data_IF_731784343076
#
_entry.id   IF_731784343076
#
_cell.length_a   1.000
_cell.length_b   1.000
_cell.length_c   1.000
_cell.angle_alpha   90.00
_cell.angle_beta   90.00
_cell.angle_gamma   90.00
#
_symmetry.space_group_name_H-M   'P 1'
#
loop_
_entity.id
_entity.type
_entity.pdbx_description
1 polymer ?
#
# COMPACT_ATOMS: atom_id res chain seq x y z
N UNK A 1 9.78 3.33 -6.98
CA UNK A 1 10.20 4.59 -6.05
C UNK A 1 10.10 5.64 -6.37
N UNK A 2 10.69 6.41 -7.92
CA UNK A 2 10.79 8.11 -8.73
C UNK A 2 9.42 8.72 -8.67
N UNK A 3 8.35 7.64 -8.99
CA UNK A 3 7.13 8.68 -9.07
C UNK A 3 6.71 8.97 -7.46
N UNK A 4 6.67 7.76 -6.83
CA UNK A 4 6.22 8.22 -5.41
C UNK A 4 6.84 9.55 -4.78
N UNK A 5 7.91 9.64 -4.97
CA UNK A 5 9.35 10.65 -4.22
C UNK A 5 8.67 12.55 -5.47
N UNK A 6 8.48 12.11 -6.36
CA UNK A 6 8.15 13.19 -7.13
C UNK A 6 6.69 13.46 -6.53
N UNK A 7 5.72 12.48 -6.06
CA UNK A 7 4.52 12.96 -5.95
C UNK A 7 4.20 13.82 -4.40
N UNK A 8 5.21 12.91 -3.63
CA UNK A 8 5.67 13.56 -2.00
C UNK A 8 6.15 15.08 -2.49
N UNK A 9 7.39 15.02 -3.23
CA UNK A 9 7.98 16.66 -3.48
C UNK A 9 6.57 17.76 -3.62
N UNK A 10 5.57 17.34 -5.18
CA UNK A 10 4.52 18.10 -5.46
C UNK A 10 3.92 18.27 -4.35
N UNK A 11 3.10 17.41 -3.37
CA UNK A 11 2.14 17.33 -2.76
C UNK A 11 2.69 18.51 -1.53
N UNK A 12 4.38 18.33 -0.87
CA UNK A 12 4.76 18.54 -0.27
C UNK A 12 5.02 20.98 -0.48
N UNK A 13 5.27 21.04 -1.40
CA UNK A 13 5.18 22.12 -2.43
C UNK A 13 3.85 22.71 -2.35
N UNK A 14 2.86 21.55 -2.28
CA UNK A 14 1.83 22.38 -2.73
C UNK A 14 0.97 23.14 -1.24
N UNK A 15 1.26 22.00 -0.10
CA UNK A 15 1.05 22.22 1.37
C UNK A 15 1.61 23.66 1.67
N UNK A 16 3.18 23.36 0.89
CA UNK A 16 3.58 24.88 1.15
C UNK A 16 3.23 26.30 0.72
N UNK A 17 2.22 26.11 0.23
CA UNK A 17 1.69 27.15 -0.66
C UNK A 17 0.31 27.97 -0.19
N UNK A 18 -0.03 26.87 0.76
CA UNK A 18 -1.37 27.37 1.97
C UNK A 18 -0.29 28.61 2.25
N UNK A 19 0.70 28.98 2.60
CA UNK A 19 1.56 30.28 3.28
C UNK A 19 1.53 31.13 2.03
N UNK A 20 1.31 31.32 1.00
CA UNK A 20 1.47 32.15 0.01
C UNK A 20 0.06 33.10 0.03
N UNK A 21 0.12 34.48 -0.08
CA UNK A 21 -1.09 35.27 -0.24
C UNK A 21 -2.12 34.14 -1.42
N UNK A 22 -3.61 34.66 -1.44
CA UNK A 22 -4.69 33.97 -1.79
C UNK A 22 -5.37 34.82 -2.13
N UNK A 23 -5.38 35.25 -3.72
CA UNK A 23 -5.89 36.05 -4.50
C UNK A 23 -7.10 35.15 -4.53
N UNK A 24 -8.33 36.18 -4.27
CA UNK A 24 -9.79 35.94 -5.06
C UNK A 24 -10.73 37.11 -5.81
N UNK A 25 -11.51 36.67 -6.73
CA UNK A 25 -12.30 37.71 -7.06
C UNK A 25 -13.48 37.06 -7.46
N UNK A 26 -14.61 38.00 -6.60
CA UNK A 26 -16.26 37.89 -6.33
C UNK A 26 -17.06 38.80 -7.18
N UNK A 27 -17.96 38.28 -7.91
CA UNK A 27 -19.19 39.20 -8.64
C UNK A 27 -20.46 39.01 -7.42
N UNK A 28 -21.28 40.00 -7.32
CA UNK A 28 -22.24 39.76 -7.18
C UNK A 28 -23.40 40.28 -7.57
N UNK A 29 -24.36 40.10 -7.73
CA UNK A 29 -25.52 41.26 -8.58
C UNK A 29 -26.83 40.69 -7.66
N UNK A 30 -27.81 41.82 -7.10
CA UNK A 30 -28.67 41.49 -5.67
C UNK A 30 -29.64 42.09 -6.32
N UNK A 31 -30.89 41.86 -5.97
CA UNK A 31 -31.94 42.24 -5.70
C UNK A 31 -32.58 42.18 -4.47
N UNK A 32 -32.87 43.64 -3.91
CA UNK A 32 -33.46 43.49 -2.16
C UNK A 32 -34.65 43.66 -2.49
N UNK A 33 -35.61 43.28 -0.99
CA UNK A 33 -36.73 43.91 -1.39
C UNK A 33 -37.01 45.29 -0.40
N UNK A 34 -36.30 45.18 0.44
CA UNK A 34 -35.97 47.05 0.72
C UNK A 34 -34.95 47.23 0.86
N UNK A 35 -34.29 48.48 1.35
CA UNK A 35 -33.17 49.30 1.54
C UNK A 35 -32.93 50.13 2.58
N UNK A 36 -31.08 50.31 2.83
CA UNK A 36 -31.32 51.27 4.24
C UNK A 36 -31.95 52.93 3.86
N UNK A 37 -32.96 53.04 4.76
CA UNK A 37 -33.50 54.35 4.73
C UNK A 37 -32.93 55.15 5.63
N UNK A 38 -32.99 56.38 5.74
CA UNK A 38 -32.94 57.31 7.05
C UNK A 38 -33.71 57.54 7.74
N UNK A 39 -33.90 57.33 8.84
CA UNK A 39 -35.14 57.29 9.81
C UNK A 39 -35.87 59.38 9.85
N UNK A 40 -35.99 59.83 8.87
CA UNK A 40 -36.16 61.19 8.53
C UNK A 40 -37.64 61.11 8.10
N UNK A 41 -38.36 62.24 8.82
CA UNK A 41 -39.83 62.13 7.92
C UNK A 41 -39.73 63.48 6.73
N UNK A 42 -40.00 62.90 5.69
CA UNK A 42 -39.84 62.84 4.65
C UNK A 42 -40.40 64.75 4.19
N UNK A 43 -42.28 64.10 4.71
CA UNK A 43 -42.86 65.80 4.59
C UNK A 43 -42.48 66.92 5.78
N UNK A 44 -41.68 66.34 6.63
CA UNK A 44 -41.48 67.26 7.22
C UNK A 44 -40.48 68.20 7.15
N UNK A 45 -39.53 67.38 6.60
CA UNK A 45 -38.01 67.94 6.02
C UNK A 45 -38.37 68.99 4.23
N UNK A 46 -39.33 67.88 3.86
CA UNK A 46 -39.45 69.38 2.39
C UNK A 46 -40.27 70.44 2.74
N UNK A 47 -40.87 70.49 3.75
CA UNK A 47 -41.23 71.51 4.46
C UNK A 47 -40.65 72.37 4.98
N UNK A 48 -39.56 72.23 5.35
CA UNK A 48 -38.55 73.19 6.16
C UNK A 48 -37.05 73.38 5.42
N UNK A 49 -37.30 73.01 4.03
CA UNK A 49 -36.45 73.02 2.74
C UNK A 49 -36.89 72.36 2.16
N UNK A 50 -37.32 73.39 1.20
CA UNK A 50 -38.10 73.24 -0.29
C UNK A 50 -36.78 73.23 -1.17
N UNK A 51 -36.41 71.65 -2.07
CA UNK A 51 -36.13 70.92 -2.89
C UNK A 51 -35.00 70.11 -2.63
N UNK A 52 -34.85 69.90 -1.07
CA UNK A 52 -33.98 68.55 -0.30
C UNK A 52 -35.20 66.98 -0.31
N UNK A 53 -34.07 66.14 -1.44
CA UNK A 53 -34.46 65.19 -1.24
C UNK A 53 -33.53 64.30 -0.48
N UNK A 54 -34.51 63.54 0.22
CA UNK A 54 -33.80 62.23 1.03
C UNK A 54 -33.03 61.08 0.01
N UNK A 55 -31.61 60.99 -0.31
CA UNK A 55 -31.18 60.17 -0.93
C UNK A 55 -31.82 58.63 -0.56
N UNK A 56 -32.20 57.78 -1.54
CA UNK A 56 -32.61 56.78 -1.77
C UNK A 56 -31.91 55.58 -2.19
N UNK A 57 -31.28 53.96 -2.08
CA UNK A 57 -30.82 53.64 -2.23
C UNK A 57 -31.64 52.47 -3.47
N UNK A 58 -31.04 52.55 -4.25
CA UNK A 58 -31.76 51.27 -5.65
C UNK A 58 -31.38 49.82 -4.80
N UNK A 59 -32.60 49.39 -5.22
CA UNK A 59 -33.59 47.67 -4.69
C UNK A 59 -31.88 46.86 -5.40
N UNK A 60 -31.72 47.03 -6.83
CA UNK A 60 -30.70 46.13 -7.57
C UNK A 60 -28.83 47.18 -7.21
N UNK A 61 -28.31 45.96 -6.38
CA UNK A 61 -27.10 46.03 -6.17
C UNK A 61 -25.92 45.45 -6.56
N UNK A 62 -24.87 45.81 -7.13
CA UNK A 62 -23.92 45.45 -8.19
C UNK A 62 -22.63 45.66 -7.31
N UNK A 63 -21.82 44.52 -6.97
CA UNK A 63 -20.63 44.39 -6.61
C UNK A 63 -19.29 43.58 -7.17
N UNK A 64 -18.14 44.46 -7.55
CA UNK A 64 -17.13 43.29 -7.58
C UNK A 64 -16.16 43.71 -6.85
N UNK A 65 -15.87 42.55 -6.38
CA UNK A 65 -14.50 42.68 -5.54
C UNK A 65 -13.33 41.57 -5.47
N UNK A 66 -11.65 41.98 -5.51
CA UNK A 66 -11.03 41.45 -5.34
C UNK A 66 -10.52 41.19 -4.15
N UNK A 67 -10.09 40.36 -3.39
CA UNK A 67 -9.45 40.23 -1.99
C UNK A 67 -8.25 39.22 -2.13
N UNK A 68 -7.12 39.92 -0.95
CA UNK A 68 -6.34 38.71 -0.78
C UNK A 68 -6.47 38.27 0.66
N UNK A 69 -6.02 37.41 0.99
CA UNK A 69 -5.81 36.84 2.19
C UNK A 69 -4.40 36.01 2.70
N UNK A 70 -4.12 36.71 3.59
CA UNK A 70 -2.69 36.11 3.93
C UNK A 70 -2.63 35.19 5.72
N UNK A 71 -2.36 33.98 5.31
CA UNK A 71 -2.45 33.35 6.23
C UNK A 71 -1.19 34.16 7.32
N UNK A 72 -1.68 34.26 8.75
CA UNK A 72 -0.88 34.66 9.76
C UNK A 72 -0.01 33.59 10.78
N UNK A 73 -1.18 32.67 11.06
CA UNK A 73 -0.99 31.57 11.71
C UNK A 73 -1.98 30.56 11.48
N UNK A 74 -2.11 29.62 11.26
CA UNK A 74 -2.61 28.12 11.02
C UNK A 74 -3.17 27.35 11.85
N UNK A 75 -3.31 27.61 13.30
CA UNK A 75 -2.61 26.36 14.55
C UNK A 75 -2.21 25.04 14.06
N UNK A 76 -1.33 25.39 13.00
CA UNK A 76 -0.31 24.06 12.91
C UNK A 76 -1.00 23.35 11.85
N UNK A 77 -1.87 23.92 10.75
CA UNK A 77 -2.43 22.57 9.85
C UNK A 77 -1.59 22.31 9.01
N UNK A 78 -0.71 23.04 8.44
CA UNK A 78 0.16 23.18 7.50
C UNK A 78 1.43 22.41 7.27
N UNK A 79 1.92 22.21 9.51
CA UNK A 79 2.51 21.28 10.01
C UNK A 79 2.19 20.04 10.04
N UNK A 80 1.10 19.86 10.41
CA UNK A 80 0.38 18.54 10.45
C UNK A 80 0.14 18.13 8.87
N UNK A 81 -0.63 18.99 7.81
CA UNK A 81 -0.65 18.51 6.63
C UNK A 81 0.99 18.03 6.05
N UNK A 82 1.99 18.35 5.79
CA UNK A 82 3.08 18.47 5.91
C UNK A 82 3.57 16.98 6.18
N UNK A 83 3.29 16.74 8.02
CA UNK A 83 3.70 15.41 8.65
C UNK A 83 2.99 14.61 7.77
N UNK A 84 1.70 14.29 7.81
CA UNK A 84 0.45 13.48 7.41
C UNK A 84 1.33 13.28 5.53
N UNK A 85 1.57 13.76 4.87
CA UNK A 85 2.33 13.55 3.61
C UNK A 85 3.62 12.78 3.39
N UNK A 86 4.15 13.30 4.28
CA UNK A 86 5.82 12.18 4.53
C UNK A 86 5.39 11.00 4.99
N UNK A 87 4.72 10.86 6.06
CA UNK A 87 4.05 9.51 6.63
C UNK A 87 3.37 8.83 5.72
N UNK A 88 2.66 9.58 4.77
CA UNK A 88 1.70 8.26 3.53
C UNK A 88 3.04 8.23 2.85
N UNK A 89 4.12 9.04 2.00
CA UNK A 89 4.47 8.69 1.26
C UNK A 89 5.76 7.47 1.79
N UNK A 90 6.25 7.27 3.01
CA UNK A 90 6.57 6.32 3.37
C UNK A 90 6.36 5.25 3.02
N UNK A 91 4.71 5.22 3.91
CA UNK A 91 3.53 4.08 3.98
C UNK A 91 3.68 3.32 2.78
N UNK A 92 3.58 4.41 1.25
CA UNK A 92 3.52 3.65 0.14
C UNK A 92 4.80 2.98 -0.63
N UNK A 93 6.21 3.67 0.35
CA UNK A 93 7.27 3.34 -0.39
C UNK A 93 7.33 1.74 0.60
N UNK A 94 7.47 1.75 1.74
CA UNK A 94 7.40 0.36 2.60
C UNK A 94 6.22 -0.54 1.80
N UNK A 95 5.05 -0.30 1.48
CA UNK A 95 4.09 -1.40 0.71
C UNK A 95 4.74 -1.64 -0.69
N UNK A 96 5.23 -0.42 -1.51
CA UNK A 96 5.68 -0.97 -3.04
C UNK A 96 7.06 -1.94 -2.77
N UNK A 97 7.72 -1.82 -1.37
CA UNK A 97 9.00 -2.74 -0.78
C UNK A 97 7.79 -4.04 -0.49
N UNK A 98 7.00 -4.41 -0.18
CA UNK A 98 6.23 -5.55 0.03
C UNK A 98 6.14 -6.03 -1.10
N UNK A 99 5.12 -5.47 -1.80
CA UNK A 99 4.46 -5.90 -3.23
C UNK A 99 6.04 -6.46 -4.41
N UNK A 100 7.14 -5.84 -4.23
CA UNK A 100 8.51 -6.15 -4.82
C UNK A 100 9.19 -7.63 -4.05
N UNK A 101 8.75 -7.63 -2.78
CA UNK A 101 9.04 -9.27 -2.27
C UNK A 101 8.70 -10.21 -2.63
N UNK A 102 7.49 -9.81 -2.65
CA UNK A 102 6.05 -10.75 -2.91
C UNK A 102 5.96 -11.25 -4.46
N UNK A 103 6.71 -10.50 -5.71
CA UNK A 103 7.36 -10.39 -6.54
C UNK A 103 8.48 -11.52 -6.66
N UNK A 104 9.58 -11.40 -6.08
CA UNK A 104 10.54 -12.00 -5.86
C UNK A 104 10.47 -13.61 -5.39
N UNK A 105 9.25 -13.65 -4.46
CA UNK A 105 9.25 -14.88 -4.28
C UNK A 105 8.46 -16.13 -5.28
N UNK A 106 7.79 -15.31 -6.35
CA UNK A 106 7.04 -15.75 -7.61
C UNK A 106 8.29 -16.36 -8.65
N UNK A 107 8.91 -15.38 -8.94
CA UNK A 107 10.58 -15.50 -9.42
C UNK A 107 11.09 -16.69 -9.51
N UNK A 108 11.27 -16.85 -7.89
CA UNK A 108 12.30 -17.88 -7.51
C UNK A 108 11.34 -19.10 -8.05
N UNK A 109 9.73 -19.31 -7.45
CA UNK A 109 9.11 -20.51 -7.25
C UNK A 109 9.07 -21.22 -9.21
N UNK A 110 9.28 -19.53 -10.19
CA UNK A 110 8.87 -20.18 -11.58
C UNK A 110 10.76 -20.32 -12.15
N UNK A 111 12.02 -20.15 -11.38
CA UNK A 111 12.91 -20.36 -11.60
C UNK A 111 13.08 -21.78 -11.11
N UNK A 112 13.62 -22.29 -10.01
CA UNK A 112 13.17 -23.23 -9.27
C UNK A 112 12.68 -24.37 -10.12
N UNK A 113 11.33 -24.14 -10.72
CA UNK A 113 10.31 -24.90 -11.59
C UNK A 113 10.97 -25.13 -12.93
N UNK A 114 11.84 -23.94 -13.56
CA UNK A 114 12.59 -24.72 -14.87
C UNK A 114 13.55 -25.55 -14.13
N UNK A 115 14.22 -25.56 -12.83
CA UNK A 115 15.49 -26.73 -12.93
C UNK A 115 14.65 -27.69 -12.55
N UNK A 116 14.04 -27.82 -11.95
CA UNK A 116 13.53 -29.12 -11.69
C UNK A 116 12.76 -29.75 -12.95
N UNK A 117 12.33 -29.05 -14.17
CA UNK A 117 11.73 -29.47 -15.33
C UNK A 117 13.39 -30.28 -15.79
N UNK A 118 14.07 -29.37 -16.22
CA UNK A 118 15.61 -29.57 -16.63
C UNK A 118 16.13 -31.07 -15.81
N UNK A 119 15.79 -31.31 -14.67
CA UNK A 119 16.33 -32.59 -13.85
C UNK A 119 15.46 -33.47 -13.72
N UNK A 120 14.00 -33.46 -14.50
CA UNK A 120 13.30 -34.48 -14.39
C UNK A 120 13.67 -34.84 -15.73
N UNK A 121 13.59 -34.22 -17.20
CA UNK A 121 14.21 -34.53 -18.19
C UNK A 121 15.22 -35.49 -18.49
N UNK A 122 16.61 -34.52 -17.76
CA UNK A 122 17.58 -36.06 -17.63
C UNK A 122 17.37 -37.06 -17.19
N UNK A 123 16.73 -37.15 -16.17
CA UNK A 123 16.59 -38.10 -15.61
C UNK A 123 15.25 -39.29 -16.64
N UNK A 124 14.30 -39.31 -17.08
CA UNK A 124 13.39 -39.55 -18.09
C UNK A 124 14.64 -39.90 -18.65
N UNK A 125 15.62 -39.23 -19.76
CA UNK A 125 16.69 -39.54 -20.71
C UNK A 125 17.37 -40.62 -20.08
N UNK A 126 17.84 -40.81 -19.17
CA UNK A 126 18.69 -41.86 -18.13
C UNK A 126 17.65 -43.08 -18.44
N UNK A 127 16.29 -43.06 -17.97
CA UNK A 127 15.18 -44.33 -18.07
C UNK A 127 15.35 -44.50 -19.19
N UNK A 128 15.04 -44.16 -20.08
CA UNK A 128 14.97 -44.29 -21.78
C UNK A 128 15.85 -44.93 -22.39
N UNK A 129 17.16 -44.85 -21.83
CA UNK A 129 18.69 -45.21 -22.41
C UNK A 129 18.38 -47.30 -21.78
N UNK A 130 18.04 -47.05 -20.02
CA UNK A 130 18.10 -48.05 -19.29
C UNK A 130 16.93 -49.18 -20.00
N UNK A 131 15.55 -49.01 -20.23
CA UNK A 131 15.04 -49.39 -21.16
C UNK A 131 15.54 -50.15 -22.20
N UNK A 132 16.16 -48.91 -23.40
CA UNK A 132 16.99 -49.53 -24.60
C UNK A 132 17.55 -50.72 -24.16
N UNK A 133 18.45 -50.64 -23.54
CA UNK A 133 19.78 -51.89 -23.22
C UNK A 133 18.91 -52.86 -22.70
N UNK A 134 17.55 -53.16 -22.21
CA UNK A 134 16.86 -54.18 -21.18
C UNK A 134 16.22 -54.84 -22.57
N UNK A 135 15.91 -53.72 -23.67
CA UNK A 135 15.08 -54.28 -24.66
C UNK A 135 16.08 -55.36 -25.34
N UNK A 136 17.35 -54.70 -25.67
CA UNK A 136 18.47 -55.45 -26.68
C UNK A 136 19.06 -56.42 -25.63
N UNK A 137 18.92 -56.52 -24.14
CA UNK A 137 18.96 -58.22 -23.63
C UNK A 137 17.88 -58.73 -23.94
N UNK A 138 16.56 -58.49 -23.94
CA UNK A 138 15.64 -59.40 -24.00
C UNK A 138 15.33 -59.95 -25.82
N UNK A 139 15.38 -59.42 -26.54
CA UNK A 139 15.44 -59.53 -28.29
C UNK A 139 16.92 -61.28 -28.16
N UNK A 140 17.83 -60.56 -27.19
CA UNK A 140 19.16 -61.43 -27.67
C UNK A 140 19.07 -62.87 -26.23
N UNK A 141 17.92 -63.24 -25.55
CA UNK A 141 17.23 -63.62 -24.99
C UNK A 141 16.04 -65.03 -25.80
N UNK A 142 15.78 -64.29 -26.16
CA UNK A 142 15.00 -64.54 -27.51
C UNK A 142 15.19 -65.42 -28.86
N UNK A 143 16.05 -64.58 -28.89
CA UNK A 143 16.80 -65.42 -29.73
C UNK A 143 17.68 -67.06 -29.33
N UNK A 144 17.88 -67.21 -27.96
CA UNK A 144 18.22 -68.24 -27.27
C UNK A 144 17.15 -68.82 -26.69
N UNK A 145 15.83 -68.63 -27.01
CA UNK A 145 14.41 -69.20 -26.67
C UNK A 145 14.40 -69.23 -24.91
N UNK A 146 15.00 -67.90 -24.21
CA UNK A 146 14.56 -67.71 -22.98
C UNK A 146 13.86 -66.69 -22.63
N UNK A 147 13.37 -66.01 -23.75
CA UNK A 147 12.41 -65.03 -23.48
C UNK A 147 11.41 -65.54 -24.66
N UNK A 148 10.48 -64.43 -24.19
CA UNK A 148 9.13 -64.82 -25.09
C UNK A 148 8.70 -63.15 -26.00
N UNK A 149 7.71 -63.16 -26.70
CA UNK A 149 7.17 -61.84 -27.29
C UNK A 149 6.73 -60.87 -26.39
N UNK A 150 6.18 -61.60 -25.50
CA UNK A 150 5.08 -60.45 -24.57
C UNK A 150 6.12 -59.79 -23.18
N UNK A 151 7.35 -60.25 -23.08
CA UNK A 151 8.11 -59.71 -22.64
C UNK A 151 8.73 -58.52 -23.12
N UNK A 152 9.24 -58.75 -24.66
CA UNK A 152 9.35 -57.61 -25.31
C UNK A 152 8.64 -56.85 -25.71
N UNK A 153 7.38 -56.89 -25.82
CA UNK A 153 6.32 -55.97 -25.93
C UNK A 153 5.99 -55.29 -24.84
N UNK A 154 5.88 -55.96 -23.72
CA UNK A 154 6.15 -54.92 -22.27
C UNK A 154 7.14 -54.20 -21.84
N UNK A 155 8.36 -54.42 -22.66
CA UNK A 155 9.86 -52.73 -22.47
C UNK A 155 9.36 -52.23 -23.69
N UNK A 156 8.96 -52.87 -24.38
CA UNK A 156 8.51 -51.17 -25.49
C UNK A 156 7.55 -50.50 -25.21
N UNK A 157 6.43 -50.87 -24.33
CA UNK A 157 5.04 -50.36 -23.88
C UNK A 157 5.72 -49.33 -22.92
N UNK A 158 6.62 -49.67 -22.07
CA UNK A 158 6.95 -49.06 -21.03
C UNK A 158 8.15 -47.76 -21.39
N UNK A 159 9.08 -47.84 -22.91
CA UNK A 159 9.91 -47.41 -23.31
C UNK A 159 8.70 -46.19 -23.98
N UNK A 160 7.59 -46.89 -24.71
CA UNK A 160 6.61 -45.80 -25.09
C UNK A 160 5.92 -44.55 -24.25
N UNK A 161 5.66 -44.67 -22.61
CA UNK A 161 5.03 -44.15 -22.16
C UNK A 161 6.39 -43.05 -21.64
N UNK A 162 7.82 -43.65 -21.68
CA UNK A 162 8.82 -42.66 -21.17
C UNK A 162 9.16 -41.21 -21.83
N UNK A 163 8.88 -41.99 -23.47
CA UNK A 163 8.86 -41.08 -24.15
C UNK A 163 7.58 -40.40 -24.12
N UNK A 164 6.29 -40.64 -24.18
CA UNK A 164 5.40 -39.63 -23.89
C UNK A 164 6.11 -38.48 -22.79
N UNK A 165 6.24 -39.43 -21.61
CA UNK A 165 6.42 -38.37 -20.28
C UNK A 165 7.62 -37.41 -20.84
N UNK A 166 8.39 -37.45 -21.54
CA UNK A 166 9.55 -36.55 -21.67
C UNK A 166 8.72 -35.64 -23.02
N UNK A 167 7.79 -35.35 -23.74
CA UNK A 167 6.56 -35.07 -24.14
C UNK A 167 6.51 -33.75 -23.41
N UNK A 168 6.12 -34.38 -22.26
CA UNK A 168 4.98 -33.65 -21.47
C UNK A 168 6.06 -32.13 -20.54
N UNK A 169 6.86 -33.07 -20.18
CA UNK A 169 8.10 -32.69 -19.25
C UNK A 169 8.66 -31.04 -20.30
N UNK A 170 9.05 -31.61 -21.55
CA UNK A 170 9.61 -30.38 -22.14
C UNK A 170 8.42 -29.09 -22.62
N UNK A 171 7.09 -29.79 -22.32
CA UNK A 171 5.91 -29.21 -23.03
C UNK A 171 5.76 -27.95 -21.48
N UNK A 172 6.03 -28.53 -20.36
CA UNK A 172 6.25 -28.10 -18.91
C UNK A 172 7.83 -27.07 -18.76
N UNK A 173 8.59 -27.44 -19.14
CA UNK A 173 9.60 -26.56 -19.01
C UNK A 173 10.05 -25.40 -20.07
N UNK A 174 9.27 -25.65 -21.21
CA UNK A 174 8.73 -24.45 -22.45
C UNK A 174 7.92 -23.40 -21.61
N UNK A 175 6.79 -23.72 -21.34
CA UNK A 175 6.10 -22.88 -20.21
C UNK A 175 7.05 -22.17 -19.09
N UNK A 176 7.00 -22.88 -18.12
CA UNK A 176 8.01 -22.32 -16.68
C UNK A 176 8.89 -21.09 -17.65
N UNK A 177 10.15 -21.75 -18.39
CA UNK A 177 10.88 -20.66 -19.54
C UNK A 177 10.16 -19.02 -19.83
N UNK A 178 9.25 -19.42 -20.61
CA UNK A 178 8.75 -18.38 -21.07
C UNK A 178 7.71 -17.56 -19.90
N UNK A 179 7.14 -17.72 -18.82
CA UNK A 179 7.23 -17.13 -17.48
C UNK A 179 8.40 -16.57 -17.33
N UNK A 180 9.27 -17.52 -17.10
CA UNK A 180 10.36 -16.54 -16.31
C UNK A 180 10.64 -15.16 -17.72
N UNK A 181 10.89 -15.66 -18.52
CA UNK A 181 11.19 -14.69 -19.39
C UNK A 181 10.70 -13.22 -19.73
N UNK A 182 9.06 -13.37 -19.33
CA UNK A 182 7.90 -12.30 -19.46
C UNK A 182 8.57 -12.15 -17.86
N UNK A 183 9.28 -12.44 -16.97
CA UNK A 183 9.02 -11.64 -15.79
C UNK A 183 10.13 -10.78 -15.93
N UNK A 184 11.35 -11.68 -16.41
CA UNK A 184 12.52 -10.57 -16.17
C UNK A 184 12.74 -9.83 -17.58
N UNK A 185 11.85 -9.60 -18.08
CA UNK A 185 11.94 -8.71 -19.51
C UNK A 185 12.76 -9.11 -20.50
N UNK A 186 13.45 -10.58 -20.18
CA UNK A 186 14.68 -10.80 -21.62
C UNK A 186 14.21 -12.32 -21.84
N UNK A 187 14.02 -12.49 -23.55
CA UNK A 187 14.01 -13.87 -24.40
C UNK A 187 14.94 -15.27 -23.65
N UNK A 188 14.47 -15.79 -23.24
CA UNK A 188 14.88 -17.41 -22.55
C UNK A 188 15.07 -18.45 -23.83
N UNK A 189 15.73 -18.20 -24.71
CA UNK A 189 15.71 -19.66 -25.65
C UNK A 189 16.52 -20.87 -24.91
N UNK A 190 16.56 -21.89 -25.75
CA UNK A 190 16.76 -23.11 -25.27
C UNK A 190 18.08 -23.22 -24.55
N UNK A 191 19.05 -22.85 -25.17
CA UNK A 191 20.13 -22.79 -25.03
C UNK A 191 20.74 -21.92 -23.82
N UNK A 192 20.37 -21.35 -23.24
CA UNK A 192 20.49 -20.38 -21.81
C UNK A 192 20.44 -21.36 -21.07
N UNK A 193 21.61 -21.68 -19.64
CA UNK A 193 21.74 -22.74 -19.31
C UNK A 193 21.54 -22.25 -18.13
N UNK A 194 20.33 -22.36 -17.06
CA UNK A 194 20.16 -22.10 -15.60
C UNK A 194 21.30 -22.70 -14.38
N UNK A 195 21.63 -22.23 -13.70
CA UNK A 195 22.81 -22.15 -13.03
C UNK A 195 21.72 -23.02 -11.26
N UNK A 196 21.95 -23.96 -10.85
CA UNK A 196 21.72 -24.39 -9.82
C UNK A 196 22.18 -23.60 -8.51
N UNK A 197 21.38 -22.50 -7.57
CA UNK A 197 22.78 -21.80 -6.96
C UNK A 197 22.44 -22.81 -5.27
N UNK A 198 24.32 -22.41 -5.01
CA UNK A 198 24.54 -23.08 -3.89
C UNK A 198 23.67 -23.08 -2.43
N UNK A 199 23.54 -23.75 -1.87
CA UNK A 199 22.74 -23.74 -0.84
C UNK A 199 23.46 -22.67 0.01
N UNK A 200 22.28 -21.55 0.40
CA UNK A 200 22.99 -20.73 1.60
C UNK A 200 23.42 -21.59 2.97
N UNK A 201 24.10 -21.12 3.59
CA UNK A 201 24.60 -21.29 4.80
C UNK A 201 23.03 -20.61 5.97
N UNK A 202 22.57 -21.54 6.21
CA UNK A 202 21.38 -21.80 7.41
C UNK A 202 21.41 -21.15 8.51
N UNK A 203 20.70 -19.77 8.73
CA UNK A 203 21.28 -19.06 9.83
C UNK A 203 19.77 -19.03 10.47
N UNK A 204 19.93 -19.70 11.59
CA UNK A 204 19.02 -19.83 12.82
C UNK A 204 18.48 -18.48 13.81
N UNK A 205 17.96 -17.38 12.66
CA UNK A 205 17.51 -16.39 12.85
C UNK A 205 16.08 -16.38 13.21
N UNK A 206 15.36 -16.14 14.72
CA UNK A 206 14.19 -16.25 14.93
C UNK A 206 13.43 -15.15 14.96
N UNK A 207 14.44 -14.03 14.11
CA UNK A 207 13.89 -12.62 13.93
C UNK A 207 12.94 -12.85 12.30
N UNK A 208 11.99 -12.49 12.60
CA UNK A 208 11.35 -12.34 10.99
C UNK A 208 11.33 -11.09 11.03
N UNK A 209 12.45 -10.58 9.72
CA UNK A 209 12.70 -9.23 9.13
C UNK A 209 11.91 -9.13 7.82
N UNK A 210 10.72 -8.97 7.63
CA UNK A 210 9.91 -9.22 6.30
C UNK A 210 9.66 -7.57 6.22
N UNK A 211 9.70 -7.23 4.75
CA UNK A 211 9.59 -6.05 4.27
C UNK A 211 7.71 -5.89 4.71
N UNK A 212 7.11 -6.88 4.33
CA UNK A 212 5.63 -6.66 4.96
C UNK A 212 5.11 -5.90 6.48
N UNK A 213 6.01 -6.42 6.97
CA UNK A 213 6.17 -5.69 8.53
C UNK A 213 6.16 -4.35 8.52
N UNK A 214 7.59 -3.96 8.38
CA UNK A 214 7.88 -2.72 8.01
C UNK A 214 6.37 -1.43 7.63
N UNK A 215 5.89 -2.19 5.94
CA UNK A 215 4.76 -1.76 5.68
C UNK A 215 3.48 -1.40 6.42
N UNK A 216 3.18 -2.48 7.59
CA UNK A 216 2.00 -2.01 8.41
C UNK A 216 2.08 -1.47 9.64
N UNK A 217 3.98 -1.21 9.82
CA UNK A 217 4.38 -0.42 11.37
C UNK A 217 4.38 1.01 10.25
N UNK A 218 4.68 1.33 9.33
CA UNK A 218 4.90 2.79 8.68
C UNK A 218 3.14 3.28 8.28
N UNK A 219 2.07 2.02 7.72
CA UNK A 219 1.09 2.32 7.96
C UNK A 219 0.31 3.31 9.79
N UNK A 220 0.96 2.41 10.34
CA UNK A 220 0.40 2.58 11.91
C UNK A 220 0.61 3.96 12.08
N UNK A 221 2.04 4.43 11.58
CA UNK A 221 2.55 5.52 11.93
C UNK A 221 1.69 6.42 10.88
N UNK A 222 1.60 6.29 9.89
CA UNK A 222 0.99 7.38 9.29
C UNK A 222 -0.65 7.98 9.71
N UNK A 223 -1.31 6.27 9.90
CA UNK A 223 -3.10 6.56 10.97
C UNK A 223 -2.50 7.46 12.06
N UNK A 224 -1.26 7.18 13.00
CA UNK A 224 -1.42 8.04 14.29
C UNK A 224 -0.83 9.47 14.00
N UNK A 225 -0.64 9.81 12.71
CA UNK A 225 -0.01 11.61 12.15
C UNK A 225 -1.51 11.55 11.96
N UNK A 226 -2.70 11.43 11.75
CA UNK A 226 -3.82 11.81 11.45
C UNK A 226 -4.41 12.57 12.67
N UNK A 227 -4.10 11.56 13.84
CA UNK A 227 -4.06 12.99 15.68
C UNK A 227 -3.64 13.92 15.37
N UNK A 228 -2.75 14.52 14.68
CA UNK A 228 -2.28 15.74 14.77
C UNK A 228 -2.85 16.51 13.99
N UNK A 229 -3.30 16.45 12.39
CA UNK A 229 -4.00 16.68 11.98
C UNK A 229 -5.64 17.38 12.46
N UNK A 230 -6.10 16.27 12.94
CA UNK A 230 -7.44 16.53 13.91
C UNK A 230 -7.16 17.41 15.26
N UNK A 231 -6.22 17.21 15.85
CA UNK A 231 -5.67 18.69 16.85
C UNK A 231 -5.67 20.03 16.21
N UNK A 232 -4.88 20.34 15.07
CA UNK A 232 -4.59 21.45 14.43
C UNK A 232 -5.97 21.64 14.09
N UNK A 233 -6.78 20.71 13.33
CA UNK A 233 -8.41 21.56 13.06
C UNK A 233 -9.20 21.62 14.09
N UNK A 234 -8.59 22.07 15.78
CA UNK A 234 -9.31 22.20 16.36
C UNK A 234 -8.75 23.90 16.70
N UNK A 235 -7.48 24.65 16.24
CA UNK A 235 -7.02 25.44 17.04
C UNK A 235 -7.83 26.60 15.85
N UNK A 236 -7.40 27.86 16.65
CA UNK A 236 -7.88 29.19 15.79
C UNK A 236 -7.01 29.12 14.77
N UNK A 237 -7.52 29.67 13.77
CA UNK A 237 -6.48 30.43 12.88
C UNK A 237 -6.86 31.72 12.98
N UNK A 238 -5.08 32.46 12.23
CA UNK A 238 -5.39 34.19 11.76
C UNK A 238 -4.90 34.51 10.75
N UNK A 239 -5.95 35.05 10.27
CA UNK A 239 -5.34 35.76 8.72
C UNK A 239 -5.70 37.50 8.76
N UNK A 240 -4.55 38.26 8.03
CA UNK A 240 -4.89 39.42 7.51
C UNK A 240 -5.49 39.26 6.00
N UNK A 241 -6.47 40.41 5.45
CA UNK A 241 -6.84 40.46 4.61
C UNK A 241 -7.37 41.99 4.00
N UNK A 242 -6.99 42.24 3.06
CA UNK A 242 -6.94 43.69 2.04
C UNK A 242 -8.05 42.81 0.96
N UNK A 243 -8.77 43.77 0.82
CA UNK A 243 -10.21 43.92 0.10
C UNK A 243 -10.36 45.35 -0.89
N UNK A 244 -10.12 45.50 -2.36
CA UNK A 244 -10.66 46.35 -2.76
C UNK A 244 -12.13 46.02 -3.60
N UNK A 245 -12.74 47.02 -3.92
CA UNK A 245 -14.30 46.52 -4.36
C UNK A 245 -14.72 47.85 -5.45
N UNK A 246 -15.54 47.34 -6.02
CA UNK A 246 -16.04 48.63 -6.90
C UNK A 246 -17.90 48.17 -6.87
N UNK A 247 -18.49 49.01 -6.60
CA UNK A 247 -20.07 48.50 -6.85
C UNK A 247 -20.67 49.94 -6.43
N UNK A 248 -22.24 49.12 -6.37
CA UNK A 248 -23.17 50.39 -6.14
C UNK A 248 -24.35 49.90 -5.35
N UNK A 249 -24.17 50.57 -3.65
CA UNK A 249 -23.71 51.28 -3.43
C UNK A 249 -22.45 50.64 -3.15
N UNK A 250 -21.38 51.60 -2.99
CA UNK A 250 -19.58 51.10 -2.60
C UNK A 250 -19.88 51.47 -0.55
N UNK A 251 -18.87 51.44 -0.07
CA UNK A 251 -18.76 51.13 1.37
C UNK A 251 -20.03 52.23 1.84
N UNK A 252 -19.75 53.62 1.27
CA UNK A 252 -21.34 54.95 1.78
C UNK A 252 -22.17 54.42 1.49
N UNK A 253 -23.35 53.74 2.64
CA UNK A 253 -24.64 52.98 2.15
C UNK A 253 -25.20 54.30 2.19
N UNK A 254 -25.33 55.72 1.88
CA UNK A 254 -25.90 56.80 1.64
C UNK A 254 -26.24 57.36 0.43
N UNK A 255 -25.12 56.59 -0.53
CA UNK A 255 -24.93 57.04 -1.96
C UNK A 255 -25.28 55.95 -2.87
N UNK A 256 -25.88 56.58 -3.68
CA UNK A 256 -26.41 55.31 -4.84
C UNK A 256 -25.86 55.76 -6.33
N UNK A 257 -24.11 55.63 -5.99
CA UNK A 257 -23.39 55.84 -7.15
C UNK A 257 -22.23 54.18 -7.15
N UNK A 258 -22.08 54.29 -8.24
CA UNK A 258 -20.98 52.89 -8.20
C UNK A 258 -19.59 54.07 -7.63
N UNK A 259 -19.15 53.16 -6.64
CA UNK A 259 -17.91 54.33 -5.72
C UNK A 259 -16.49 52.00 -5.72
N UNK A 260 -15.61 53.23 -5.67
CA UNK A 260 -14.48 52.22 -5.89
C UNK A 260 -14.48 52.64 -3.67
N UNK A 261 -13.92 51.45 -3.33
CA UNK A 261 -13.45 51.36 -1.75
C UNK A 261 -12.58 49.95 -1.81
N UNK A 262 -11.50 50.01 -0.26
CA UNK A 262 -11.10 49.12 0.14
C UNK A 262 -11.29 49.02 1.91
N UNK A 263 -11.03 47.65 2.15
CA UNK A 263 -10.85 47.41 3.44
C UNK A 263 -9.82 46.28 3.83
N UNK A 264 -9.23 46.81 4.75
CA UNK A 264 -8.03 45.86 5.47
C UNK A 264 -8.52 45.70 6.74
N UNK A 265 -7.86 44.48 7.05
CA UNK A 265 -8.29 43.85 8.52
C UNK A 265 -7.05 42.77 9.32
N UNK A 266 -7.44 42.19 9.79
CA UNK A 266 -7.02 41.09 10.35
C UNK A 266 -8.55 40.21 10.82
N UNK A 267 -8.40 38.88 10.87
CA UNK A 267 -9.85 38.05 11.08
C UNK A 267 -8.98 36.97 11.87
N UNK A 268 -9.75 36.41 13.29
CA UNK A 268 -9.67 35.22 14.03
C UNK A 268 -10.93 34.47 13.75
N UNK A 269 -10.59 33.76 12.88
CA UNK A 269 -11.56 32.28 13.16
C UNK A 269 -11.46 31.12 13.92
N UNK A 270 -12.54 30.78 14.27
CA UNK A 270 -12.57 29.36 15.08
C UNK A 270 -13.73 28.61 14.86
N UNK A 271 -13.33 27.33 14.49
CA UNK A 271 -14.86 26.34 14.42
C UNK A 271 -14.89 25.56 15.55
N UNK A 272 -15.34 25.88 16.80
CA UNK A 272 -15.55 25.46 17.47
C UNK A 272 -16.82 24.00 17.55
N UNK A 273 -17.37 23.63 16.33
CA UNK A 273 -18.13 22.93 16.26
C UNK A 273 -17.53 21.50 16.09
N UNK A 274 -15.88 21.72 15.68
CA UNK A 274 -15.26 20.15 15.32
C UNK A 274 -15.25 19.54 16.81
N UNK A 275 -15.26 20.15 17.67
CA UNK A 275 -15.07 19.61 19.27
C UNK A 275 -16.59 18.65 19.40
N UNK A 276 -17.41 18.63 19.02
CA UNK A 276 -18.81 17.71 18.95
C UNK A 276 -18.23 16.75 17.95
N UNK A 277 -17.40 16.65 17.25
CA UNK A 277 -16.71 15.14 16.63
C UNK A 277 -15.50 14.17 17.01
N UNK A 278 -14.85 15.28 17.75
CA UNK A 278 -13.66 15.31 18.10
C UNK A 278 -13.03 13.66 18.91
N UNK A 279 -14.19 13.09 19.64
CA UNK A 279 -14.32 12.02 20.18
C UNK A 279 -14.33 11.10 19.49
N UNK A 280 -14.98 11.31 18.15
CA UNK A 280 -15.00 9.70 17.35
C UNK A 280 -14.18 10.00 16.45
N UNK A 281 -13.67 11.19 15.94
CA UNK A 281 -13.03 11.12 15.16
C UNK A 281 -11.26 10.50 15.55
N UNK A 282 -11.01 10.66 16.77
CA UNK A 282 -9.95 10.20 17.63
C UNK A 282 -9.97 8.40 17.73
N UNK A 283 -11.48 7.97 18.05
CA UNK A 283 -11.86 6.65 18.18
C UNK A 283 -11.61 5.77 17.04
N UNK A 284 -11.91 6.58 15.37
CA UNK A 284 -11.74 6.48 14.83
C UNK A 284 -10.09 5.32 14.53
N UNK A 285 -9.58 7.04 14.26
CA UNK A 285 -8.17 6.87 14.31
C UNK A 285 -7.43 5.47 15.38
N UNK A 286 -7.57 5.29 16.35
CA UNK A 286 -7.74 4.30 17.13
C UNK A 286 -8.26 2.97 16.92
N UNK A 287 -9.61 2.58 16.55
CA UNK A 287 -9.98 1.50 15.93
C UNK A 287 -8.96 1.12 14.54
N UNK A 288 -9.00 2.23 13.40
CA UNK A 288 -8.30 1.69 12.54
C UNK A 288 -6.46 1.51 13.15
N UNK A 289 -5.78 1.93 13.55
CA UNK A 289 -4.48 1.59 14.47
C UNK A 289 -4.72 0.06 15.01
N UNK A 290 -5.94 -0.62 15.59
CA UNK A 290 -5.97 -1.53 15.92
C UNK A 290 -5.98 -2.48 15.07
N UNK A 291 -6.62 -2.66 13.62
CA UNK A 291 -6.72 -3.26 12.59
C UNK A 291 -5.55 -3.04 12.29
N UNK A 292 -4.84 -2.59 12.34
CA UNK A 292 -3.30 -2.84 11.35
C UNK A 292 -2.62 -3.61 12.77
N UNK A 293 -2.81 -3.82 14.12
CA UNK A 293 -2.30 -4.23 15.05
C UNK A 293 -2.62 -5.79 15.11
N UNK A 294 -4.09 -6.34 14.72
CA UNK A 294 -4.61 -7.13 14.13
C UNK A 294 -4.39 -8.09 13.32
N UNK A 295 -3.41 -7.08 12.06
CA UNK A 295 -3.21 -7.51 10.60
C UNK A 295 -1.60 -7.83 11.30
N UNK A 296 -0.94 -7.48 11.49
CA UNK A 296 0.43 -7.35 12.41
C UNK A 296 0.51 -9.27 12.79
N UNK A 297 -0.15 -9.12 13.85
CA UNK A 297 0.08 -10.48 14.59
C UNK A 297 -0.39 -11.38 13.90
N UNK A 298 -1.57 -11.55 13.17
CA UNK A 298 -2.03 -12.07 11.96
C UNK A 298 -1.01 -12.63 10.89
N UNK A 299 -0.18 -11.61 10.34
CA UNK A 299 1.02 -12.22 9.92
C UNK A 299 2.02 -12.88 10.40
N UNK A 300 2.37 -12.23 11.49
CA UNK A 300 3.48 -12.92 12.36
C UNK A 300 3.08 -14.05 12.15
N UNK A 301 1.82 -14.54 13.02
CA UNK A 301 1.48 -15.94 13.10
C UNK A 301 1.48 -16.27 12.12
N UNK A 302 0.81 -16.23 11.13
CA UNK A 302 1.00 -17.46 9.97
C UNK A 302 2.29 -17.17 9.32
N UNK A 303 3.53 -16.61 9.15
CA UNK A 303 4.63 -16.19 8.96
C UNK A 303 5.54 -17.77 10.00
N UNK A 304 5.15 -17.77 11.03
CA UNK A 304 5.94 -18.78 12.33
C UNK A 304 5.18 -19.92 11.43
N UNK A 305 4.07 -20.13 11.62
CA UNK A 305 3.29 -21.16 10.64
C UNK A 305 4.01 -22.30 9.49
N UNK A 306 4.30 -21.10 8.99
CA UNK A 306 4.74 -21.74 7.51
C UNK A 306 6.07 -21.89 7.91
N UNK A 307 7.03 -21.22 8.62
CA UNK A 307 8.46 -21.43 9.04
C UNK A 307 8.51 -22.47 9.92
N UNK A 308 7.55 -23.34 10.91
CA UNK A 308 7.19 -24.35 11.06
C UNK A 308 7.16 -25.84 10.10
N UNK A 309 6.19 -25.30 9.21
CA UNK A 309 5.74 -26.25 8.20
C UNK A 309 7.08 -26.76 7.48
N UNK A 310 7.75 -25.64 6.89
CA UNK A 310 9.23 -25.36 6.66
C UNK A 310 10.50 -26.63 7.15
N UNK A 311 10.19 -26.18 7.96
CA UNK A 311 11.60 -26.94 9.68
C UNK A 311 11.32 -28.41 9.49
N UNK A 312 9.73 -28.56 9.16
CA UNK A 312 9.30 -30.09 9.60
C UNK A 312 9.79 -31.01 8.29
N UNK A 313 9.20 -30.29 6.81
CA UNK A 313 9.93 -30.93 5.79
C UNK A 313 11.16 -30.94 5.68
N UNK A 314 12.18 -30.43 6.38
CA UNK A 314 13.55 -30.10 5.94
C UNK A 314 14.07 -30.85 6.62
N UNK A 315 13.44 -31.16 8.11
CA UNK A 315 13.86 -32.33 8.98
C UNK A 315 13.56 -33.94 7.98
N UNK A 316 12.46 -34.08 7.99
CA UNK A 316 11.96 -35.09 7.54
C UNK A 316 12.67 -35.50 5.77
N UNK A 317 13.02 -34.43 5.19
CA UNK A 317 14.23 -34.61 4.44
C UNK A 317 15.88 -34.77 5.03
N UNK A 318 16.11 -34.62 6.17
CA UNK A 318 16.91 -34.93 7.25
C UNK A 318 17.12 -36.55 7.29
N UNK A 319 16.49 -36.40 7.90
CA UNK A 319 15.62 -38.33 8.35
C UNK A 319 16.04 -38.88 7.53
N UNK A 320 15.62 -38.69 5.82
CA UNK A 320 15.48 -39.79 5.13
C UNK A 320 17.52 -39.88 4.73
N UNK A 321 17.87 -38.72 4.15
CA UNK A 321 19.02 -38.57 4.29
C UNK A 321 20.41 -39.29 5.18
N UNK A 322 19.99 -39.00 6.42
CA UNK A 322 20.40 -39.86 6.75
C UNK A 322 20.34 -41.24 7.04
N UNK A 323 19.24 -41.77 6.63
CA UNK A 323 18.96 -43.20 6.53
C UNK A 323 19.39 -43.92 5.27
N UNK A 324 19.83 -43.30 4.24
CA UNK A 324 20.90 -43.25 3.14
C UNK A 324 21.79 -43.22 3.02
N UNK A 325 22.75 -42.59 4.31
CA UNK A 325 24.46 -42.40 4.72
C UNK A 325 24.60 -40.77 3.97
N UNK A 326 23.79 -40.34 3.57
CA UNK A 326 24.02 -39.26 2.95
C UNK A 326 24.38 -37.49 3.81
N UNK A 327 23.78 -37.53 5.28
CA UNK A 327 24.65 -36.66 5.82
C UNK A 327 24.28 -37.20 7.66
N UNK A 328 25.22 -36.95 8.25
CA UNK A 328 25.96 -36.82 9.61
C UNK A 328 24.49 -36.78 10.88
N UNK A 329 24.48 -37.29 11.81
CA UNK A 329 23.60 -37.74 12.93
C UNK A 329 23.67 -35.80 13.57
N UNK A 330 24.79 -35.11 13.47
CA UNK A 330 25.16 -33.85 14.03
C UNK A 330 24.03 -32.66 13.10
N UNK A 331 24.05 -33.47 11.95
CA UNK A 331 23.02 -32.83 11.15
C UNK A 331 21.76 -32.36 11.02
N UNK A 332 21.31 -33.74 11.60
CA UNK A 332 19.75 -34.28 11.67
C UNK A 332 19.74 -33.69 13.27
N UNK A 333 20.40 -33.71 13.90
CA UNK A 333 19.95 -32.97 15.60
C UNK A 333 20.02 -31.56 15.18
N UNK A 334 20.58 -30.71 14.35
CA UNK A 334 20.54 -29.68 14.22
C UNK A 334 18.77 -29.01 13.39
N UNK A 335 18.51 -29.74 12.43
CA UNK A 335 17.46 -29.72 12.14
C UNK A 335 16.23 -29.68 12.93
N UNK A 336 16.07 -31.06 13.72
CA UNK A 336 15.51 -30.93 14.99
C UNK A 336 15.03 -30.06 15.80
N UNK A 337 16.60 -29.10 16.06
CA UNK A 337 16.65 -28.37 17.33
C UNK A 337 15.89 -27.11 16.65
N UNK A 338 16.17 -27.00 15.33
CA UNK A 338 15.30 -26.07 14.52
C UNK A 338 13.99 -25.85 14.39
N UNK A 339 13.37 -27.29 14.16
CA UNK A 339 12.01 -27.31 14.10
C UNK A 339 10.98 -26.80 15.55
N UNK A 340 11.72 -27.43 16.32
CA UNK A 340 11.21 -27.39 18.24
C UNK A 340 11.39 -25.98 18.44
N UNK A 341 12.14 -24.97 18.37
CA UNK A 341 12.36 -23.80 18.43
C UNK A 341 11.35 -23.20 17.57
N UNK A 342 11.26 -23.36 16.13
CA UNK A 342 9.95 -22.85 15.70
C UNK A 342 8.94 -23.20 16.18
N UNK A 343 8.58 -24.27 16.45
CA UNK A 343 7.19 -24.68 17.39
C UNK A 343 6.72 -23.91 18.44
N UNK A 344 7.81 -24.35 19.18
CA UNK A 344 7.85 -22.79 20.56
C UNK A 344 7.16 -21.72 20.16
N UNK A 345 7.85 -20.61 19.28
CA UNK A 345 7.90 -19.49 18.63
C UNK A 345 6.49 -19.66 18.01
N UNK A 346 5.64 -20.33 16.95
CA UNK A 346 4.37 -20.66 16.53
C UNK A 346 3.53 -20.68 17.42
N UNK A 347 3.54 -21.37 19.01
CA UNK A 347 2.87 -21.85 20.09
C UNK A 347 2.56 -20.17 20.79
N UNK A 348 3.78 -19.59 21.09
CA UNK A 348 3.54 -18.21 21.36
C UNK A 348 2.89 -17.14 21.11
N UNK A 349 2.96 -16.47 19.18
CA UNK A 349 2.10 -16.54 19.05
C UNK A 349 0.67 -16.67 18.95
N UNK A 350 0.61 -17.57 18.79
CA UNK A 350 -0.88 -18.04 18.57
C UNK A 350 -1.58 -17.03 19.61
N UNK A 351 -1.34 -17.59 21.06
CA UNK A 351 -1.86 -17.07 22.26
C UNK A 351 -1.39 -15.01 22.32
N UNK A 352 -0.62 -14.99 21.41
CA UNK A 352 -0.43 -13.45 21.18
C UNK A 352 -1.63 -13.08 20.07
N UNK A 353 -1.63 -13.64 19.20
CA UNK A 353 -2.68 -13.54 18.50
C UNK A 353 -4.14 -13.00 19.19
N UNK A 354 -4.49 -13.98 19.82
CA UNK A 354 -5.93 -14.36 20.42
C UNK A 354 -6.09 -13.38 21.72
N UNK A 355 -5.14 -13.00 22.00
CA UNK A 355 -4.80 -11.71 23.27
C UNK A 355 -4.93 -10.58 22.66
N UNK A 356 -4.70 -10.05 21.23
CA UNK A 356 -5.13 -8.81 20.35
C UNK A 356 -6.71 -8.67 19.79
N UNK A 357 -6.92 -10.07 19.55
CA UNK A 357 -8.49 -9.98 19.03
C UNK A 357 -9.29 -9.75 20.47
N UNK A 358 -9.04 -10.43 21.24
CA UNK A 358 -9.81 -10.51 22.25
C UNK A 358 -9.51 -8.67 23.28
N UNK A 359 -8.67 -8.11 23.28
CA UNK A 359 -8.73 -6.94 23.15
C UNK A 359 -9.63 -5.98 22.64
N UNK A 360 -9.50 -6.43 21.17
CA UNK A 360 -9.92 -5.50 20.04
C UNK A 360 -11.42 -5.65 20.54
N UNK A 361 -12.19 -6.82 20.65
CA UNK A 361 -13.39 -6.64 21.10
C UNK A 361 -14.05 -6.55 22.48
N UNK A 362 -13.50 -6.80 23.76
CA UNK A 362 -13.28 -5.87 24.80
C UNK A 362 -13.33 -4.28 24.86
N UNK A 363 -12.88 -3.87 23.82
CA UNK A 363 -12.50 -2.04 23.64
C UNK A 363 -13.57 -1.99 22.86
N UNK A 364 -14.64 -2.36 21.89
CA UNK A 364 -15.29 -2.73 20.89
C UNK A 364 -16.52 -2.60 21.06
N UNK A 365 -16.92 -3.31 22.31
CA UNK A 365 -18.28 -3.73 23.19
C UNK A 365 -18.32 -2.60 24.08
#
# INVERSE_FOLDING_TARGET
MGLIDQTERYSLSNVGKAWLPQLSVSGKASYQSDVTKLPLDGDKISSLLPGFEIPSLSKDQYQVVAQVDQTIWDGGSTRSARALTRAEAIANREQLESELYALNDRVNQIYFGCLLQDELIRQNALLQKELQVNIERIEAMMENGVANQSDLESMEVELLNARQNEIELKASRTAYRQMLATFINKPLTDQVVLRTPESPERSLSTQINRPELRALDAKSEWIETQNKQVTAGLMPRIGAFVQGGYGRPGLNMLEDSFEPYYVAGVRLSWNLGKLYTLKNDRRKIEVSRRQIDVQRETFLFNTRLQLLQQNTEIKQAAEVKLENGVISVTDLIREINAEDMARQTAAAHRVQRLMTIYNYMYTTN
#
